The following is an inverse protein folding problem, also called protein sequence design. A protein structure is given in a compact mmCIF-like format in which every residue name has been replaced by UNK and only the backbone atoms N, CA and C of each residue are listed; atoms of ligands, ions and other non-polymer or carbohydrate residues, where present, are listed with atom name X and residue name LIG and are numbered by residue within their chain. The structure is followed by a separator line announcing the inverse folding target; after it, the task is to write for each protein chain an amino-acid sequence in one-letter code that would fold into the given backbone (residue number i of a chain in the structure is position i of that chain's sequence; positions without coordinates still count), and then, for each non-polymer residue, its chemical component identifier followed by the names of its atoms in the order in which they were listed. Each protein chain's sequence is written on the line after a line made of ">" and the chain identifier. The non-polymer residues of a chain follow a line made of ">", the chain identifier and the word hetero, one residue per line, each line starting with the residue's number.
data_IF_596800306197
#
_entry.id   IF_596800306197
#
_cell.length_a   1.000
_cell.length_b   1.000
_cell.length_c   1.000
_cell.angle_alpha   90.00
_cell.angle_beta   90.00
_cell.angle_gamma   90.00
#
_symmetry.space_group_name_H-M   'P 1'
#
loop_
_entity.id
_entity.type
_entity.pdbx_description
1 polymer ?
#
# COMPACT_ATOMS: atom_id res chain seq x y z
N UNK A 1 2.12 -14.69 2.17
CA UNK A 1 0.89 -14.29 1.35
C UNK A 1 1.29 -13.22 0.87
N UNK A 2 1.03 -12.42 -0.15
CA UNK A 2 1.26 -10.87 -1.13
C UNK A 2 -0.55 -11.22 -0.83
N UNK A 3 -0.69 -9.48 -1.29
CA UNK A 3 -1.89 -8.64 -0.92
C UNK A 3 -1.62 -7.39 -2.18
N UNK A 4 -2.51 -7.11 -3.36
CA UNK A 4 -1.85 -6.16 -4.02
C UNK A 4 -3.38 -5.04 -3.60
N UNK A 5 -3.17 -3.50 -4.12
CA UNK A 5 -3.84 -2.95 -3.72
C UNK A 5 -4.08 -2.07 -5.20
N UNK A 6 -5.24 -1.70 -5.70
CA UNK A 6 -5.49 -1.23 -6.61
C UNK A 6 -6.26 0.43 -5.70
N UNK A 7 -5.27 1.60 -5.53
CA UNK A 7 -5.85 2.98 -5.02
C UNK A 7 -6.04 3.68 -6.20
N UNK A 8 -7.68 4.13 -6.88
CA UNK A 8 -8.32 4.86 -7.53
C UNK A 8 -8.57 6.42 -7.78
N UNK A 9 -8.91 7.21 -8.39
CA UNK A 9 -9.30 8.24 -8.00
C UNK A 9 -8.27 9.60 -7.43
N UNK A 10 -7.18 8.99 -7.16
CA UNK A 10 -6.24 9.54 -6.99
C UNK A 10 -5.74 11.21 -7.85
N UNK A 11 -5.47 12.14 -7.06
CA UNK A 11 -4.86 13.51 -7.68
C UNK A 11 -3.72 13.85 -7.14
N UNK A 12 -2.99 14.81 -7.24
CA UNK A 12 -1.59 15.32 -6.94
C UNK A 12 -1.49 15.87 -5.81
N UNK A 13 -2.98 16.43 -4.83
CA UNK A 13 -3.79 16.81 -3.88
C UNK A 13 -3.73 15.87 -2.93
N UNK A 14 -4.11 14.69 -3.55
CA UNK A 14 -4.55 13.76 -2.02
C UNK A 14 -3.78 12.11 -2.33
N UNK A 15 -3.12 12.23 -3.27
CA UNK A 15 -2.16 11.16 -3.57
C UNK A 15 -1.22 10.61 -2.14
N UNK A 16 -1.07 11.48 -1.52
CA UNK A 16 0.19 10.78 -0.19
C UNK A 16 -0.61 10.49 0.67
N UNK A 17 -1.99 11.10 0.98
CA UNK A 17 -3.06 11.23 2.36
C UNK A 17 -3.31 9.61 1.73
N UNK A 18 -3.88 9.03 0.06
CA UNK A 18 -4.69 7.89 0.32
C UNK A 18 -3.57 6.93 0.12
N UNK A 19 -2.34 6.87 -0.10
CA UNK A 19 -1.89 5.90 -0.10
C UNK A 19 -1.18 5.71 1.69
N UNK A 20 -0.96 6.69 2.38
CA UNK A 20 -0.22 6.80 3.59
C UNK A 20 -1.61 5.70 4.33
N UNK A 21 -2.68 6.33 4.47
CA UNK A 21 -3.99 5.44 4.75
C UNK A 21 -3.95 4.06 4.51
N UNK A 22 -3.80 3.72 3.93
CA UNK A 22 -3.51 2.24 3.32
C UNK A 22 -2.89 1.27 3.46
N UNK A 23 -1.57 2.14 3.47
CA UNK A 23 -0.18 1.17 3.83
C UNK A 23 -0.35 1.37 5.84
N UNK A 24 -1.20 2.40 6.14
CA UNK A 24 -1.15 2.40 7.74
C UNK A 24 -2.33 0.96 8.56
N UNK A 25 -3.35 1.25 7.20
CA UNK A 25 -4.44 0.02 7.43
C UNK A 25 -3.84 -1.08 7.34
N UNK A 26 -3.10 -1.31 6.36
CA UNK A 26 -2.12 -2.91 6.02
C UNK A 26 -0.78 -3.35 6.94
N UNK A 27 -0.33 -2.35 7.43
CA UNK A 27 0.74 -2.65 8.56
C UNK A 27 0.36 -3.01 9.83
N UNK A 28 -1.13 -2.91 10.23
CA UNK A 28 -2.05 -3.08 11.24
C UNK A 28 -2.19 -4.70 11.08
N UNK A 29 -2.52 -4.87 10.23
CA UNK A 29 -2.86 -6.13 9.43
C UNK A 29 -1.83 -7.19 9.31
N UNK A 30 -0.31 -6.70 9.95
CA UNK A 30 0.89 -7.22 9.64
C UNK A 30 1.74 -7.63 8.34
N UNK A 31 1.16 -6.49 7.15
CA UNK A 31 1.80 -6.45 6.20
C UNK A 31 2.78 -5.26 6.27
N UNK A 32 4.21 -5.89 5.37
CA UNK A 32 5.02 -4.61 4.73
C UNK A 32 4.48 -4.38 3.21
N UNK A 33 4.78 -2.81 3.22
CA UNK A 33 4.73 -2.32 1.38
C UNK A 33 6.49 -3.50 0.62
N UNK A 34 6.26 -4.04 -0.13
CA UNK A 34 7.08 -4.42 -1.28
C UNK A 34 7.44 -3.75 -2.26
N UNK A 35 6.78 -3.16 -2.87
CA UNK A 35 6.61 -1.93 -4.37
C UNK A 35 5.34 -1.39 -4.45
N UNK A 36 5.67 -0.40 -5.02
CA UNK A 36 4.26 1.00 -5.52
C UNK A 36 4.76 1.03 -6.68
N UNK A 37 3.74 1.25 -7.91
CA UNK A 37 3.74 2.11 -9.11
C UNK A 37 2.61 3.02 -9.45
N UNK A 38 2.75 3.84 -9.50
CA UNK A 38 1.64 4.39 -10.46
C UNK A 38 1.13 4.12 -11.85
N UNK A 39 -0.29 3.82 -12.41
CA UNK A 39 -0.85 3.59 -13.44
C UNK A 39 -1.42 4.46 -13.90
N UNK A 40 -1.53 5.68 -14.76
CA UNK A 40 -1.40 6.57 -15.06
C UNK A 40 -1.66 7.26 -14.10
N UNK A 41 -2.39 8.59 -14.17
CA UNK A 41 -2.38 10.10 -13.01
C UNK A 41 -3.16 10.11 -12.59
N UNK A 42 -4.30 9.08 -12.18
CA UNK A 42 -5.17 8.70 -11.35
C UNK A 42 -5.46 7.38 -10.50
N UNK A 43 -4.33 6.59 -10.84
CA UNK A 43 -4.53 5.49 -9.74
C UNK A 43 -2.62 4.70 -9.64
N UNK A 44 -2.71 3.90 -8.26
CA UNK A 44 -1.35 3.55 -7.57
C UNK A 44 -2.06 2.36 -7.23
N UNK A 45 -0.70 1.42 -7.99
CA UNK A 45 -1.13 -0.39 -7.50
C UNK A 45 0.15 -0.34 -6.28
N UNK A 46 -0.16 -0.87 -5.20
CA UNK A 46 0.69 -1.18 -4.14
C UNK A 46 0.90 -2.92 -3.78
N UNK A 47 1.78 -3.76 -3.88
CA UNK A 47 2.25 -4.78 -3.43
C UNK A 47 2.61 -5.04 -1.65
N UNK A 48 1.79 -5.90 -1.05
CA UNK A 48 2.39 -6.14 0.22
C UNK A 48 2.78 -7.88 0.06
N UNK A 49 3.44 -8.06 1.22
CA UNK A 49 3.73 -9.01 1.41
C UNK A 49 3.27 -9.07 3.00
N UNK A 50 2.52 -10.13 3.57
CA UNK A 50 2.00 -10.68 5.09
C UNK A 50 3.88 -10.93 5.59
N UNK A 51 4.34 -10.37 6.93
CA UNK A 51 4.72 -10.45 7.56
C UNK A 51 4.70 -11.63 8.34
N UNK A 52 5.74 -12.50 9.24
CA UNK A 52 5.43 -13.37 9.94
C UNK A 52 5.37 -13.00 11.27
N UNK A 53 3.88 -13.10 11.87
CA UNK A 53 3.90 -12.64 13.19
C UNK A 53 5.32 -12.69 14.01
N UNK A 54 5.57 -11.84 14.48
CA UNK A 54 7.15 -12.69 15.61
C UNK A 54 8.19 -12.15 14.85
N UNK A 55 8.51 -11.54 13.64
CA UNK A 55 9.60 -11.57 12.82
C UNK A 55 10.04 -9.92 13.22
N UNK A 56 11.15 -9.82 14.37
CA UNK A 56 11.77 -8.83 15.04
C UNK A 56 12.94 -8.40 13.67
N UNK A 57 12.83 -8.25 12.60
CA UNK A 57 13.53 -7.60 11.60
C UNK A 57 13.00 -6.49 10.66
#
# INVERSE_FOLDING_TARGET
>A
MHKTILIEEITIENVTEKINEKVQEMEKDGYQIKTMSFWGTDKVVIIFKKGLKGSLL
#
